data_IF_077787024767
#
_entry.id   IF_077787024767
#
_cell.length_a   1.000
_cell.length_b   1.000
_cell.length_c   1.000
_cell.angle_alpha   90.00
_cell.angle_beta   90.00
_cell.angle_gamma   90.00
#
_symmetry.space_group_name_H-M   'P 1'
#
loop_
_entity.id
_entity.type
_entity.pdbx_description
1 polymer ?
#
# COMPACT_ATOMS: atom_id res chain seq x y z
N UNK A 1 0.55 12.04 6.36
CA UNK A 1 2.08 11.24 6.08
C UNK A 1 1.56 9.61 7.14
N UNK A 2 1.62 8.61 5.86
CA UNK A 2 1.80 7.60 6.31
C UNK A 2 3.17 6.65 5.92
N UNK A 3 3.96 5.99 7.33
CA UNK A 3 5.06 5.37 6.85
C UNK A 3 5.11 3.71 7.33
N UNK A 4 5.53 2.52 6.78
CA UNK A 4 5.58 1.22 6.82
C UNK A 4 4.43 1.29 7.37
N UNK A 5 3.09 1.42 6.70
CA UNK A 5 1.73 1.22 7.71
C UNK A 5 0.79 0.38 6.72
N UNK A 6 0.94 0.72 5.47
CA UNK A 6 -0.01 -0.08 3.95
C UNK A 6 0.61 -1.15 4.01
N UNK A 7 1.32 -1.80 3.93
CA UNK A 7 1.85 -3.13 3.77
C UNK A 7 0.94 -4.15 5.20
N UNK A 8 0.39 -3.60 6.16
CA UNK A 8 -0.28 -4.04 7.24
C UNK A 8 -1.53 -4.18 7.05
N UNK A 9 -2.03 -2.79 6.21
CA UNK A 9 -3.42 -3.11 5.92
C UNK A 9 -3.98 -4.03 5.48
N UNK A 10 -4.90 -4.87 6.25
CA UNK A 10 -5.78 -5.56 5.23
C UNK A 10 -6.31 -5.22 4.19
N UNK A 11 -7.24 -4.40 4.36
CA UNK A 11 -7.56 -3.88 3.24
C UNK A 11 -7.88 -2.08 2.62
N UNK A 12 -6.45 -2.04 2.02
CA UNK A 12 -5.67 -0.87 2.04
C UNK A 12 -6.57 -0.09 0.80
N UNK A 13 -7.47 -0.25 0.10
CA UNK A 13 -8.37 0.67 -0.44
C UNK A 13 -9.62 0.75 0.06
N UNK A 14 -9.93 0.22 1.34
CA UNK A 14 -11.39 0.81 2.35
C UNK A 14 -10.57 1.53 3.04
N UNK A 15 -9.31 1.70 3.48
CA UNK A 15 -8.42 2.87 3.96
C UNK A 15 -8.34 4.21 3.35
N UNK A 16 -7.89 3.88 2.28
CA UNK A 16 -8.24 4.78 1.26
C UNK A 16 -9.42 6.22 1.05
N UNK A 17 -10.35 4.98 1.04
CA UNK A 17 -11.60 5.99 0.94
C UNK A 17 -11.90 6.53 2.39
N UNK A 18 -11.59 6.42 3.62
CA UNK A 18 -11.79 6.75 4.75
C UNK A 18 -10.69 7.90 5.13
N UNK A 19 -9.72 7.68 4.24
CA UNK A 19 -8.92 9.41 4.59
C UNK A 19 -9.43 10.04 3.74
N UNK A 20 -9.75 10.07 2.44
CA UNK A 20 -10.76 10.79 1.63
C UNK A 20 -11.69 11.44 2.39
N UNK A 21 -12.53 10.93 3.03
CA UNK A 21 -13.60 11.19 3.58
C UNK A 21 -12.91 12.93 5.07
N UNK A 22 -11.92 12.31 5.18
CA UNK A 22 -10.73 13.21 6.52
C UNK A 22 -10.81 14.03 5.72
N UNK A 23 -9.88 13.71 4.84
CA UNK A 23 -8.65 14.85 3.82
C UNK A 23 -9.47 16.28 3.46
N UNK A 24 -9.03 17.32 3.60
CA UNK A 24 -10.06 18.58 3.68
C UNK A 24 -9.33 18.58 1.91
N UNK A 25 -10.53 19.35 1.12
CA UNK A 25 -10.31 19.44 -0.28
C UNK A 25 -9.10 20.51 -0.63
N UNK A 26 -7.94 19.63 -1.57
CA UNK A 26 -6.78 19.97 -1.88
C UNK A 26 -5.50 19.35 -0.94
N UNK A 27 -6.04 18.90 -0.13
CA UNK A 27 -5.39 18.52 0.87
C UNK A 27 -4.65 17.12 0.32
N UNK A 28 -2.99 16.88 0.57
CA UNK A 28 -1.96 16.21 0.13
C UNK A 28 -1.99 15.16 1.50
N UNK A 29 -1.51 13.96 0.55
CA UNK A 29 -1.70 12.25 1.01
C UNK A 29 -0.41 11.77 0.71
N UNK A 30 0.56 11.85 1.53
CA UNK A 30 1.74 11.19 1.44
C UNK A 30 1.62 9.69 1.87
N UNK A 31 2.00 8.48 1.33
CA UNK A 31 2.16 7.14 1.64
C UNK A 31 3.66 6.96 1.56
N UNK A 32 4.62 6.16 2.39
CA UNK A 32 5.96 5.36 1.94
C UNK A 32 5.46 3.90 2.83
N UNK A 33 5.94 2.87 2.05
CA UNK A 33 5.28 1.50 2.14
C UNK A 33 6.62 0.74 1.56
N UNK A 34 6.57 -0.90 1.82
CA UNK A 34 7.49 -1.38 1.19
C UNK A 34 7.11 -2.62 -0.15
N UNK A 35 7.79 -2.55 -0.80
CA UNK A 35 7.86 -3.30 -1.94
C UNK A 35 8.42 -4.54 -2.26
N UNK A 36 10.11 -4.46 -2.28
CA UNK A 36 10.49 -6.04 -1.95
C UNK A 36 11.41 -5.99 -0.72
N UNK A 37 10.72 -5.97 0.80
CA UNK A 37 11.46 -6.22 2.09
C UNK A 37 10.91 -7.24 2.59
N UNK A 38 11.51 -8.12 3.63
CA UNK A 38 11.49 -9.09 4.45
C UNK A 38 9.95 -9.03 4.40
N UNK A 39 9.47 -10.21 4.56
CA UNK A 39 8.66 -10.28 5.84
C UNK A 39 8.65 -10.37 7.07
N UNK A 40 7.54 -8.98 8.18
CA UNK A 40 7.89 -8.71 9.66
C UNK A 40 6.13 -8.99 10.08
N UNK A 41 6.30 -8.43 11.37
CA UNK A 41 5.22 -8.58 11.70
C UNK A 41 4.05 -9.63 11.53
N UNK A 42 4.55 -10.91 11.11
CA UNK A 42 3.10 -12.11 10.77
C UNK A 42 2.08 -11.83 12.18
N UNK A 43 0.58 -12.38 11.97
CA UNK A 43 0.60 -12.48 10.48
C UNK A 43 0.00 -10.97 9.71
N UNK A 44 0.58 -10.23 10.23
CA UNK A 44 -0.41 -8.65 9.85
C UNK A 44 0.15 -8.43 8.65
N UNK A 45 1.02 -9.14 7.70
CA UNK A 45 1.83 -8.60 6.68
C UNK A 45 1.45 -9.04 5.43
N UNK A 46 0.77 -8.40 4.49
CA UNK A 46 -0.08 -8.70 3.60
C UNK A 46 0.44 -8.44 1.89
N UNK A 47 0.97 -7.05 2.25
CA UNK A 47 0.72 -6.55 0.80
C UNK A 47 2.38 -5.83 0.31
N UNK A 48 2.88 -5.98 -0.73
CA UNK A 48 4.13 -5.17 -1.08
C UNK A 48 3.50 -4.17 -2.39
N UNK A 49 3.73 -2.99 -2.46
CA UNK A 49 3.13 -1.90 -3.58
C UNK A 49 4.39 -1.45 -4.24
N UNK A 50 3.84 -1.72 -5.74
CA UNK A 50 4.62 -0.84 -6.64
C UNK A 50 3.66 0.55 -7.08
N UNK A 51 4.29 1.26 -8.16
CA UNK A 51 3.41 2.30 -8.23
C UNK A 51 2.95 2.12 -9.48
N UNK A 52 2.61 1.15 -9.74
CA UNK A 52 1.33 0.75 -10.69
C UNK A 52 0.11 0.58 -9.49
N UNK A 53 0.57 0.09 -8.57
CA UNK A 53 -0.02 -0.60 -7.19
C UNK A 53 -0.88 0.70 -6.58
N UNK A 54 -0.23 2.07 -6.45
CA UNK A 54 -0.76 3.67 -6.30
C UNK A 54 -2.03 4.04 -7.30
N UNK A 55 -1.72 3.74 -8.66
CA UNK A 55 -2.11 4.27 -10.27
C UNK A 55 -4.10 3.41 -9.68
N UNK A 56 -4.03 2.31 -8.94
CA UNK A 56 -5.42 1.63 -8.85
C UNK A 56 -6.07 2.58 -7.68
N UNK A 57 -4.91 2.33 -6.54
CA UNK A 57 -5.65 2.87 -5.12
C UNK A 57 -6.14 4.39 -5.28
N UNK A 58 -5.38 5.21 -6.13
CA UNK A 58 -5.32 6.76 -6.04
C UNK A 58 -5.86 7.27 -7.24
N UNK A 59 -6.62 7.38 -7.49
CA UNK A 59 -7.65 7.63 -8.67
C UNK A 59 -8.30 8.85 -8.99
N UNK A 60 -8.49 9.57 -10.31
CA UNK A 60 -9.99 10.07 -10.36
C UNK A 60 -11.21 9.84 -9.81
N UNK A 61 -11.55 8.32 -9.53
CA UNK A 61 -12.90 7.71 -9.38
C UNK A 61 -13.15 8.02 -7.79
N UNK A 62 -12.04 7.83 -7.11
CA UNK A 62 -11.87 7.84 -5.75
C UNK A 62 -11.03 9.00 -5.08
N UNK A 63 -10.98 10.55 -6.09
CA UNK A 63 -10.87 11.73 -5.85
C UNK A 63 -9.83 11.98 -5.34
N UNK A 64 -8.53 11.09 -6.21
CA UNK A 64 -7.02 11.34 -6.17
C UNK A 64 -6.28 12.00 -7.26
N UNK A 65 -6.01 13.12 -7.63
CA UNK A 65 -4.50 13.12 -8.24
C UNK A 65 -3.29 12.60 -7.74
N UNK A 66 -2.51 12.15 -8.67
CA UNK A 66 -0.93 11.70 -8.21
C UNK A 66 -0.34 12.19 -8.71
N UNK A 67 0.47 13.44 -7.65
CA UNK A 67 1.26 14.30 -8.44
C UNK A 67 3.02 13.52 -8.69
N UNK A 68 3.22 12.60 -7.63
CA UNK A 68 4.43 11.71 -7.72
C UNK A 68 4.14 10.58 -7.04
N UNK A 69 5.14 9.47 -8.10
CA UNK A 69 4.96 8.15 -7.66
C UNK A 69 6.32 7.46 -7.52
N UNK A 70 7.31 6.71 -6.55
CA UNK A 70 8.12 6.29 -7.15
C UNK A 70 8.89 4.88 -6.53
N UNK A 71 10.01 4.33 -6.55
CA UNK A 71 10.23 3.48 -6.08
C UNK A 71 11.59 3.39 -5.85
N UNK A 72 11.78 3.12 -4.35
CA UNK A 72 12.92 3.73 -3.92
C UNK A 72 14.06 2.65 -2.90
N UNK A 73 14.92 2.88 -3.04
CA UNK A 73 16.20 2.20 -3.06
C UNK A 73 16.14 0.81 -3.75
N UNK A 74 16.71 0.61 -4.91
CA UNK A 74 17.15 -0.12 -5.85
C UNK A 74 18.14 -1.42 -5.15
N UNK A 75 17.77 -2.56 -5.62
CA UNK A 75 18.36 -3.82 -4.86
C UNK A 75 17.95 -4.92 -5.94
N UNK A 76 18.76 -5.99 -5.46
CA UNK A 76 18.66 -7.50 -6.45
C UNK A 76 17.72 -8.35 -5.59
N UNK A 77 17.03 -9.36 -6.09
CA UNK A 77 16.46 -10.55 -5.17
C UNK A 77 17.10 -11.85 -5.37
N UNK A 78 17.88 -12.05 -5.07
CA UNK A 78 18.94 -13.13 -4.89
C UNK A 78 17.97 -14.76 -3.78
N UNK A 79 17.41 -15.73 -4.79
CA UNK A 79 16.72 -17.01 -4.21
C UNK A 79 18.08 -17.61 -3.16
N UNK A 80 17.55 -18.16 -2.32
CA UNK A 80 18.61 -18.76 -1.29
C UNK A 80 19.19 -20.39 -2.11
N UNK A 81 17.99 -20.37 -3.10
CA UNK A 81 18.71 -21.74 -3.97
C UNK A 81 19.19 -21.66 -5.30
N UNK A 82 20.16 -22.28 -5.74
CA UNK A 82 20.62 -21.98 -7.20
C UNK A 82 19.24 -22.54 -8.48
N UNK A 83 18.05 -21.74 -8.56
CA UNK A 83 17.58 -21.51 -9.45
C UNK A 83 17.80 -21.38 -11.32
N UNK A 84 17.80 -22.57 -11.88
CA UNK A 84 18.35 -22.24 -13.19
C UNK A 84 17.52 -21.15 -13.79
N UNK A 85 17.69 -20.75 -14.83
CA UNK A 85 17.46 -19.19 -15.64
C UNK A 85 17.15 -18.44 -14.80
N UNK A 86 16.88 -18.04 -13.17
CA UNK A 86 16.15 -16.96 -12.62
C UNK A 86 17.00 -15.87 -12.96
N UNK A 87 16.13 -14.66 -13.54
CA UNK A 87 16.69 -13.59 -14.01
C UNK A 87 17.14 -12.61 -13.08
N UNK A 88 17.88 -11.88 -12.32
CA UNK A 88 18.34 -11.43 -11.28
C UNK A 88 18.71 -9.95 -11.57
N UNK A 89 18.41 -9.49 -13.40
CA UNK A 89 18.29 -8.09 -13.71
C UNK A 89 17.13 -7.49 -13.61
N UNK A 90 16.38 -7.93 -13.19
CA UNK A 90 15.18 -6.98 -13.25
C UNK A 90 14.88 -6.22 -12.04
N UNK A 91 14.60 -5.01 -12.41
CA UNK A 91 14.12 -3.83 -11.28
C UNK A 91 13.54 -4.19 -10.38
N UNK A 92 14.28 -4.15 -9.10
CA UNK A 92 13.73 -4.19 -7.55
C UNK A 92 13.97 -3.63 -6.60
N UNK A 93 13.32 -3.11 -5.99
CA UNK A 93 13.14 -1.80 -4.59
C UNK A 93 12.58 -2.42 -3.36
N UNK A 94 13.55 -1.65 -2.35
CA UNK A 94 12.77 -1.92 -1.09
C UNK A 94 11.51 -1.70 -0.75
N UNK A 95 11.63 -0.13 -0.89
CA UNK A 95 10.05 0.68 -0.33
C UNK A 95 9.90 1.03 -1.84
N UNK A 96 8.41 1.61 -1.71
CA UNK A 96 7.75 2.56 -2.60
C UNK A 96 6.85 4.18 -1.99
N UNK A 97 6.56 4.67 -2.74
CA UNK A 97 5.98 5.88 -2.21
C UNK A 97 5.05 6.48 -3.36
N UNK A 98 4.06 7.26 -2.66
CA UNK A 98 3.51 8.72 -4.01
C UNK A 98 2.71 9.59 -2.74
N UNK A 99 3.15 9.99 -3.71
CA UNK A 99 2.19 12.02 -3.23
C UNK A 99 1.49 12.37 -3.98
N UNK A 100 -0.07 12.17 -3.22
CA UNK A 100 -1.34 12.33 -3.89
C UNK A 100 -2.22 13.53 -3.65
N UNK A 101 -2.47 14.54 -4.36
CA UNK A 101 -3.57 15.22 -3.87
C UNK A 101 -5.54 15.18 -4.10
N UNK A 102 -5.91 15.34 -3.02
CA UNK A 102 -7.67 14.92 -3.02
C UNK A 102 -8.20 16.36 -3.85
N UNK A 103 -8.88 15.76 -5.16
CA UNK A 103 -9.14 16.30 -5.64
C UNK A 103 -11.05 16.24 -5.73
N UNK A 104 -11.30 15.22 -5.09
CA UNK A 104 -12.60 15.12 -4.99
C UNK A 104 -13.06 14.01 -4.15
N UNK A 105 -14.08 14.29 -3.62
CA UNK A 105 -15.45 12.67 -2.88
C UNK A 105 -14.95 11.49 -3.69
N UNK A 106 -15.02 10.40 -2.90
CA UNK A 106 -15.30 9.07 -3.92
C UNK A 106 -17.05 9.14 -3.68
N UNK A 107 -17.29 8.12 -4.84
CA UNK A 107 -18.98 7.71 -4.63
C UNK A 107 -18.67 6.59 -3.92
N UNK A 108 -20.09 6.28 -3.01
CA UNK A 108 -19.50 5.75 -1.84
C UNK A 108 -20.67 4.52 -2.33
N UNK A 109 -21.57 4.85 -3.02
CA UNK A 109 -22.41 3.89 -4.23
C UNK A 109 -21.14 2.52 -4.66
N UNK A 110 -20.65 3.19 -5.53
CA UNK A 110 -19.48 2.43 -6.65
C UNK A 110 -18.52 2.06 -5.52
N UNK A 111 -18.02 2.31 -4.74
CA UNK A 111 -16.72 2.41 -3.65
C UNK A 111 -16.77 1.85 -2.17
N UNK A 112 -17.69 0.31 -2.33
CA UNK A 112 -17.97 0.29 -1.06
C UNK A 112 -17.82 -1.37 -0.54
N UNK A 113 -17.53 -1.40 0.21
CA UNK A 113 -16.99 -3.29 0.99
C UNK A 113 -17.24 -2.99 2.51
N UNK A 114 -18.62 -4.10 2.17
CA UNK A 114 -19.41 -3.83 3.53
C UNK A 114 -19.28 -5.04 4.65
N UNK A 115 -18.22 -5.81 3.89
CA UNK A 115 -17.42 -7.03 5.19
C UNK A 115 -16.80 -6.45 6.28
N UNK A 116 -17.15 -6.45 7.42
CA UNK A 116 -15.45 -6.28 8.60
C UNK A 116 -14.77 -7.01 8.33
N UNK A 117 -13.41 -6.55 8.85
CA UNK A 117 -12.44 -7.59 8.89
C UNK A 117 -12.51 -8.76 9.62
N UNK A 118 -13.02 -7.98 10.73
CA UNK A 118 -13.61 -9.54 11.96
C UNK A 118 -14.25 -10.57 11.05
N UNK A 119 -14.93 -10.34 10.02
CA UNK A 119 -15.74 -11.37 9.25
C UNK A 119 -14.40 -12.00 8.31
N UNK A 120 -13.32 -11.75 8.10
CA UNK A 120 -12.58 -12.24 7.50
C UNK A 120 -11.26 -12.91 8.16
N UNK A 121 -10.58 -12.60 9.35
CA UNK A 121 -9.57 -12.91 10.18
C UNK A 121 -10.13 -12.78 11.76
N UNK A 122 -9.67 -13.38 12.35
CA UNK A 122 -10.19 -13.82 14.28
C UNK A 122 -8.62 -13.42 14.87
N UNK A 123 -7.56 -13.10 13.93
CA UNK A 123 -6.30 -13.09 14.05
C UNK A 123 -6.22 -11.31 14.95
N UNK A 124 -5.24 -10.81 15.53
CA UNK A 124 -4.91 -9.71 16.41
C UNK A 124 -3.78 -9.10 16.19
N UNK A 125 -3.73 -7.89 15.66
CA UNK A 125 -2.23 -7.56 15.55
C UNK A 125 -1.56 -7.27 16.38
N UNK A 126 -0.22 -7.98 16.24
CA UNK A 126 0.69 -8.15 16.97
C UNK A 126 1.47 -7.08 18.25
N UNK A 127 1.10 -7.16 19.45
CA UNK A 127 1.53 -6.11 20.60
C UNK A 127 3.11 -6.16 20.43
N UNK A 128 3.46 -5.16 20.33
CA UNK A 128 5.28 -4.71 20.52
C UNK A 128 5.58 -5.59 21.35
N UNK A 129 6.83 -6.19 21.44
CA UNK A 129 7.26 -6.99 21.69
C UNK A 129 8.41 -5.85 22.98
N UNK A 130 7.95 -5.68 23.85
CA UNK A 130 8.27 -4.72 25.48
C UNK A 130 9.69 -5.63 25.65
#
# INVERSE_FOLDING_TARGET
>A
MSKAVFEHLAMPWKVVLEINKILKSNGLLFINTLQTFPLHEKPWDFWRFSDEAWKILLNRWNGYEIMYSNMEFPCRVIPELNIPDWETNHEAYLLSNVLAKKTGNYDEKLFKWDISIRDITDSIYPKEKI
#
